data_IF_171907093616
#
_entry.id   IF_171907093616
#
_cell.length_a   1.000
_cell.length_b   1.000
_cell.length_c   1.000
_cell.angle_alpha   90.00
_cell.angle_beta   90.00
_cell.angle_gamma   90.00
#
_symmetry.space_group_name_H-M   'P 1'
#
loop_
_entity.id
_entity.type
_entity.pdbx_description
1 polymer ?
#
# COMPACT_ATOMS: atom_id res chain seq x y z
N UNK A 1 3.24 -3.92 -10.54
CA UNK A 1 4.40 -4.58 -9.78
C UNK A 1 3.54 -5.59 -8.97
N UNK A 2 4.24 -6.56 -8.83
CA UNK A 2 3.25 -7.69 -7.38
C UNK A 2 4.32 -7.70 -6.32
N UNK A 3 3.56 -8.03 -4.98
CA UNK A 3 4.71 -8.12 -3.96
C UNK A 3 3.62 -8.91 -3.11
N UNK A 4 4.63 -9.78 -2.10
CA UNK A 4 3.59 -10.82 -1.86
C UNK A 4 3.62 -10.21 -0.22
N UNK A 5 2.90 -10.28 0.30
CA UNK A 5 2.06 -9.92 1.67
C UNK A 5 1.94 -10.71 2.51
N UNK A 6 1.67 -10.73 3.86
CA UNK A 6 0.95 -11.20 5.28
C UNK A 6 -0.13 -10.26 5.81
N UNK A 7 -1.07 -10.60 5.75
CA UNK A 7 -2.26 -9.63 6.11
C UNK A 7 -2.38 -9.63 7.68
N UNK A 8 -2.65 -8.38 8.47
CA UNK A 8 -2.70 -8.62 9.77
C UNK A 8 -4.05 -7.75 10.39
N UNK A 9 -4.86 -8.28 11.19
CA UNK A 9 -5.92 -7.82 12.15
C UNK A 9 -5.78 -7.56 13.43
N UNK A 10 -5.52 -6.10 13.78
CA UNK A 10 -5.66 -5.63 15.24
C UNK A 10 -7.18 -6.00 15.75
N UNK A 11 -7.15 -6.98 16.45
CA UNK A 11 -8.11 -7.32 17.25
C UNK A 11 -8.58 -6.32 18.55
N UNK A 12 -8.00 -5.14 18.70
CA UNK A 12 -8.39 -4.01 19.40
C UNK A 12 -9.13 -2.58 18.85
N UNK A 13 -8.69 -2.50 17.53
CA UNK A 13 -8.99 -1.30 17.09
C UNK A 13 -9.93 -1.69 15.55
N UNK A 14 -9.84 -2.89 15.13
CA UNK A 14 -10.33 -3.26 13.59
C UNK A 14 -9.99 -3.65 12.75
N UNK A 15 -8.79 -2.82 12.52
CA UNK A 15 -7.78 -2.44 11.46
C UNK A 15 -7.09 -3.58 10.93
N UNK A 16 -7.54 -3.90 9.08
CA UNK A 16 -6.57 -4.73 8.10
C UNK A 16 -5.65 -4.29 7.78
N UNK A 17 -4.25 -4.48 7.84
CA UNK A 17 -3.23 -4.02 6.84
C UNK A 17 -2.19 -4.97 6.28
N UNK A 18 -1.76 -4.93 5.20
CA UNK A 18 -0.81 -5.86 4.81
C UNK A 18 0.76 -5.59 4.71
N UNK A 19 1.63 -6.60 5.62
CA UNK A 19 3.25 -5.75 5.04
C UNK A 19 3.60 -6.93 4.16
N UNK A 20 4.65 -6.22 3.77
CA UNK A 20 5.79 -6.95 3.05
C UNK A 20 5.78 -8.32 3.65
N UNK A 21 6.05 -9.56 2.89
CA UNK A 21 7.02 -10.99 3.15
C UNK A 21 8.94 -10.70 2.93
N UNK A 22 8.92 -9.64 1.80
CA UNK A 22 10.43 -8.94 2.13
C UNK A 22 10.95 -7.88 3.16
N UNK A 23 10.12 -8.12 4.16
CA UNK A 23 10.16 -7.14 5.45
C UNK A 23 10.84 -8.22 6.54
N UNK A 24 12.56 -7.89 6.67
CA UNK A 24 13.12 -8.75 7.30
C UNK A 24 12.79 -8.53 9.02
N UNK A 25 12.84 -7.77 9.38
CA UNK A 25 12.30 -7.34 10.59
C UNK A 25 10.62 -7.40 10.97
N UNK A 26 10.37 -8.51 10.42
CA UNK A 26 8.59 -8.90 10.71
C UNK A 26 8.72 -9.16 12.37
N UNK A 27 8.98 -9.26 13.19
CA UNK A 27 8.97 -9.29 14.49
C UNK A 27 8.84 -7.66 15.22
N UNK A 28 9.00 -6.69 14.69
CA UNK A 28 8.81 -5.19 14.85
C UNK A 28 7.60 -4.35 14.46
N UNK A 29 6.64 -5.87 13.73
CA UNK A 29 5.26 -5.44 12.89
C UNK A 29 4.34 -4.84 14.45
N UNK A 30 3.45 -3.65 14.53
CA UNK A 30 2.83 -3.10 15.00
C UNK A 30 1.89 -2.21 13.76
N UNK A 31 0.49 -2.72 14.87
CA UNK A 31 -0.36 -1.76 14.57
C UNK A 31 -0.62 -0.09 14.11
N UNK A 32 -1.02 -0.10 12.98
CA UNK A 32 0.13 1.58 12.70
C UNK A 32 -1.23 2.21 13.47
N UNK A 33 -2.68 2.03 13.95
CA UNK A 33 -3.28 2.80 14.87
C UNK A 33 -2.61 2.82 16.23
N UNK A 34 -2.82 1.93 17.10
CA UNK A 34 -2.49 1.43 18.40
C UNK A 34 -1.10 1.51 18.56
N UNK A 35 -0.42 1.32 17.41
CA UNK A 35 1.03 1.45 17.74
C UNK A 35 1.84 0.12 18.79
N UNK A 36 0.82 -0.67 18.57
CA UNK A 36 1.08 -2.34 19.85
C UNK A 36 1.05 -3.19 18.54
N UNK A 37 1.57 -4.62 18.72
CA UNK A 37 1.53 -5.75 18.54
C UNK A 37 0.62 -6.82 19.09
N UNK A 38 0.40 -6.58 20.84
CA UNK A 38 -0.21 -7.50 21.35
C UNK A 38 -1.60 -8.00 21.02
N UNK A 39 -2.26 -6.96 20.24
CA UNK A 39 -3.65 -7.51 19.54
C UNK A 39 -3.44 -7.67 18.03
N UNK A 40 -2.56 -8.23 17.48
CA UNK A 40 -1.94 -8.46 15.82
C UNK A 40 -2.29 -9.81 15.63
N UNK A 41 -3.00 -10.61 14.94
CA UNK A 41 -3.41 -11.50 14.37
C UNK A 41 -2.82 -12.06 12.63
N UNK A 42 -2.42 -12.66 12.21
CA UNK A 42 -2.55 -12.91 11.20
C UNK A 42 -3.17 -13.93 10.69
N UNK A 43 -4.50 -13.03 9.57
CA UNK A 43 -5.48 -13.95 9.06
C UNK A 43 -4.99 -14.54 7.64
N UNK A 44 -4.20 -13.76 6.31
CA UNK A 44 -3.68 -14.42 5.36
C UNK A 44 -2.33 -14.52 4.38
N UNK A 45 -2.04 -15.03 4.15
CA UNK A 45 -1.11 -14.51 2.77
C UNK A 45 -1.39 -13.82 1.97
N UNK A 46 -1.05 -13.28 0.91
CA UNK A 46 -1.67 -12.83 -0.23
C UNK A 46 -0.79 -12.17 -1.30
N UNK A 47 -1.50 -11.63 -2.15
CA UNK A 47 -0.49 -10.40 -3.42
C UNK A 47 -1.15 -9.36 -3.59
N UNK A 48 -0.39 -8.51 -3.44
CA UNK A 48 -0.32 -6.48 -3.55
C UNK A 48 0.00 -6.63 -5.11
N UNK A 49 -1.24 -5.86 -5.94
CA UNK A 49 -1.32 -5.59 -6.91
C UNK A 49 -1.14 -4.05 -7.21
N UNK A 50 0.03 -3.36 -7.56
CA UNK A 50 -0.03 -2.10 -7.50
C UNK A 50 -0.30 -1.98 -8.94
N UNK A 51 -1.49 -1.28 -9.43
CA UNK A 51 -1.61 -0.76 -10.57
C UNK A 51 -1.07 0.60 -10.93
N UNK A 52 -0.35 1.05 -11.28
CA UNK A 52 0.39 2.43 -11.57
C UNK A 52 -1.13 2.97 -12.61
N UNK A 53 -1.95 4.10 -11.45
CA UNK A 53 -2.73 4.81 -12.55
C UNK A 53 -1.83 5.56 -13.51
N UNK A 54 -2.11 4.79 -14.43
CA UNK A 54 -1.31 6.17 -15.90
C UNK A 54 -2.59 6.49 -16.39
N UNK A 55 -2.06 8.05 -15.54
CA UNK A 55 -2.97 9.37 -16.28
C UNK A 55 -2.15 9.60 -17.71
N UNK A 56 -2.85 9.10 -18.32
CA UNK A 56 -2.63 9.19 -19.78
C UNK A 56 -3.07 10.45 -19.66
N UNK A 57 -3.00 11.89 -19.55
CA UNK A 57 -3.08 13.45 -19.48
C UNK A 57 -3.41 13.37 -21.58
N UNK A 58 -4.34 12.46 -22.21
CA UNK A 58 -4.72 13.17 -23.43
C UNK A 58 -4.76 14.12 -23.57
N UNK A 59 -3.84 15.19 -24.06
CA UNK A 59 -4.23 16.65 -24.27
C UNK A 59 -4.88 16.80 -25.63
N UNK A 60 -6.28 16.66 -25.87
CA UNK A 60 -7.04 17.05 -26.95
C UNK A 60 -6.41 18.07 -28.00
N UNK A 61 -6.73 17.85 -29.47
CA UNK A 61 -5.67 18.21 -30.34
C UNK A 61 -6.54 19.67 -30.32
N UNK A 62 -5.58 20.49 -30.40
CA UNK A 62 -5.98 22.10 -29.83
C UNK A 62 -5.59 22.85 -28.65
N UNK A 63 -5.58 21.99 -27.92
CA UNK A 63 -5.13 22.69 -26.35
C UNK A 63 -4.13 22.11 -26.36
N UNK A 64 -2.80 23.28 -25.52
CA UNK A 64 -1.61 23.76 -24.48
C UNK A 64 -1.33 22.70 -23.74
N UNK A 65 -0.82 21.84 -23.45
CA UNK A 65 0.47 21.20 -22.39
C UNK A 65 0.74 22.21 -21.47
N UNK A 66 0.03 22.80 -20.74
CA UNK A 66 1.00 23.65 -19.87
C UNK A 66 1.77 22.87 -18.80
N UNK A 67 1.96 21.74 -18.97
CA UNK A 67 3.13 21.02 -18.47
C UNK A 67 4.69 21.34 -19.16
N UNK A 68 4.89 21.35 -19.80
CA UNK A 68 6.07 21.65 -21.02
C UNK A 68 6.28 23.12 -20.52
N UNK A 69 5.90 23.52 -19.81
CA UNK A 69 6.49 25.00 -19.23
C UNK A 69 6.59 24.72 -17.75
N UNK A 70 7.00 23.99 -16.97
CA UNK A 70 6.99 23.85 -15.41
C UNK A 70 8.61 23.32 -15.37
N UNK A 71 9.32 23.30 -16.28
CA UNK A 71 10.95 22.83 -15.81
C UNK A 71 11.03 23.50 -14.96
#
# INVERSE_FOLDING_TARGET
MKILVHVYECQECDVLFAVSQSFEEQHLVQCPVCRTDKALHEVSAGELHIRKKVSSFVVPEGQTNIYEFLG
#
